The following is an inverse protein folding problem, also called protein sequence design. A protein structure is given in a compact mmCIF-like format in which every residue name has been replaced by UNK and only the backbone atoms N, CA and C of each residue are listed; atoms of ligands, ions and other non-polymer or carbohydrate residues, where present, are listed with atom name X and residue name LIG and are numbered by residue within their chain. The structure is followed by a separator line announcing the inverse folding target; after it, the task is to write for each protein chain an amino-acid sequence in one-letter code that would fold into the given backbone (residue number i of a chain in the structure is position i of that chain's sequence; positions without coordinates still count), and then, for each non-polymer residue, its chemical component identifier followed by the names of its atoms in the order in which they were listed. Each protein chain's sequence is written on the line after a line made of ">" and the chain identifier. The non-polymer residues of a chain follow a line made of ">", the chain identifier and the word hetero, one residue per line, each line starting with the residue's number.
data_IF_082514025185
#
_entry.id   IF_082514025185
#
_cell.length_a   1.000
_cell.length_b   1.000
_cell.length_c   1.000
_cell.angle_alpha   90.00
_cell.angle_beta   90.00
_cell.angle_gamma   90.00
#
_symmetry.space_group_name_H-M   'P 1'
#
loop_
_entity.id
_entity.type
_entity.pdbx_description
1 polymer ?
#
# COMPACT_ATOMS: atom_id res chain seq x y z
N UNK A 1 7.16 62.60 14.95
CA UNK A 1 6.62 61.71 14.01
C UNK A 1 7.37 60.49 13.25
N UNK A 2 8.55 60.99 12.26
CA UNK A 2 9.66 60.12 12.24
C UNK A 2 9.65 59.06 13.13
N UNK A 3 9.66 58.59 14.06
CA UNK A 3 9.88 57.28 14.83
C UNK A 3 8.76 56.50 15.01
N UNK A 4 7.41 57.21 14.71
CA UNK A 4 6.06 56.58 14.22
C UNK A 4 5.79 55.86 13.03
N UNK A 5 6.22 56.63 11.68
CA UNK A 5 6.26 55.84 10.61
C UNK A 5 7.43 54.26 10.51
N UNK A 6 8.36 54.42 11.11
CA UNK A 6 9.52 53.49 11.24
C UNK A 6 9.29 52.25 12.50
N UNK A 7 8.28 52.40 13.37
CA UNK A 7 8.15 51.44 14.20
C UNK A 7 6.47 50.72 13.26
N UNK A 8 5.68 51.34 12.78
CA UNK A 8 4.53 50.99 12.01
C UNK A 8 4.96 50.03 11.01
N UNK A 9 6.25 50.68 10.40
CA UNK A 9 7.13 49.43 8.93
C UNK A 9 7.69 48.18 9.70
N UNK A 10 8.11 48.22 10.46
CA UNK A 10 8.75 47.13 11.27
C UNK A 10 7.86 45.77 11.77
N UNK A 11 6.39 46.21 12.41
CA UNK A 11 5.56 45.57 12.64
C UNK A 11 5.01 44.80 11.21
N UNK A 12 4.33 45.58 10.22
CA UNK A 12 3.98 45.64 8.76
C UNK A 12 5.14 43.84 8.41
N UNK A 13 6.67 44.91 8.51
CA UNK A 13 7.32 43.43 7.81
C UNK A 13 7.51 42.31 8.59
N UNK A 14 7.53 41.98 10.04
CA UNK A 14 7.27 41.08 10.70
C UNK A 14 5.61 40.49 11.15
N UNK A 15 4.22 41.10 10.52
CA UNK A 15 3.41 40.38 9.68
C UNK A 15 3.56 40.08 8.55
N UNK A 16 4.32 40.18 7.67
CA UNK A 16 4.33 39.73 6.40
C UNK A 16 4.96 38.40 6.37
N UNK A 17 6.35 38.66 7.53
CA UNK A 17 7.22 37.35 7.42
C UNK A 17 6.88 35.98 8.18
N UNK A 18 5.92 36.44 9.29
CA UNK A 18 5.25 35.59 9.55
C UNK A 18 3.90 34.98 8.66
N UNK A 19 3.61 35.48 8.14
CA UNK A 19 2.58 34.88 7.12
C UNK A 19 2.88 34.02 5.90
N UNK A 20 4.13 34.45 5.49
CA UNK A 20 5.12 34.10 5.10
C UNK A 20 5.69 32.48 5.32
N UNK A 21 5.76 32.21 6.79
CA UNK A 21 6.71 30.97 7.36
C UNK A 21 5.41 30.34 7.36
N UNK A 22 3.70 30.74 7.87
CA UNK A 22 2.75 29.95 7.77
C UNK A 22 2.67 29.14 6.50
N UNK A 23 3.04 29.55 5.36
CA UNK A 23 2.34 29.54 4.15
C UNK A 23 3.50 28.20 3.55
N UNK A 24 4.37 27.81 4.46
CA UNK A 24 5.56 26.79 4.42
C UNK A 24 5.59 25.18 4.92
N UNK A 25 4.56 24.84 5.07
CA UNK A 25 4.11 23.64 5.47
C UNK A 25 4.06 22.49 4.65
N UNK A 26 5.48 22.04 4.57
CA UNK A 26 5.47 20.63 4.20
C UNK A 26 4.74 19.93 3.96
N UNK A 27 3.50 19.40 3.56
CA UNK A 27 2.59 18.45 2.93
C UNK A 27 3.23 17.36 3.23
N UNK A 28 3.26 16.72 4.27
CA UNK A 28 3.83 15.36 5.10
C UNK A 28 3.52 14.03 4.27
N UNK A 29 3.77 13.14 3.11
CA UNK A 29 3.25 12.44 2.52
C UNK A 29 2.27 11.79 3.34
N UNK A 30 1.49 10.85 3.26
CA UNK A 30 0.93 9.59 3.93
C UNK A 30 0.36 8.58 2.93
N UNK A 31 0.93 8.07 3.47
CA UNK A 31 0.63 6.29 2.77
C UNK A 31 -0.46 5.34 3.11
N UNK A 32 -1.67 5.49 2.38
CA UNK A 32 -2.48 4.26 3.08
C UNK A 32 -2.33 3.10 2.28
N UNK A 33 -2.50 1.71 3.01
CA UNK A 33 -2.33 0.36 2.38
C UNK A 33 -3.90 -0.27 2.51
N UNK A 34 -4.22 -0.89 1.63
CA UNK A 34 -5.73 -2.22 1.75
C UNK A 34 -4.83 -3.33 1.08
N UNK A 35 -5.04 -4.33 1.49
CA UNK A 35 -5.81 -5.94 0.80
C UNK A 35 -6.60 -6.16 0.14
N UNK A 36 -6.65 -6.16 -1.44
CA UNK A 36 -8.04 -6.48 -1.97
C UNK A 36 -8.03 -7.91 -2.25
N UNK A 37 -8.70 -9.00 -2.17
CA UNK A 37 -8.48 -10.61 -2.22
C UNK A 37 -9.71 -11.63 -2.26
N UNK A 38 -10.06 -12.39 -3.14
CA UNK A 38 -11.04 -13.24 -2.72
C UNK A 38 -10.14 -14.96 -3.47
N UNK A 39 -11.37 -15.93 -2.71
CA UNK A 39 -10.67 -17.14 -2.75
C UNK A 39 -11.12 -17.32 -4.30
N UNK A 40 -10.00 -18.37 -4.62
CA UNK A 40 -10.18 -18.95 -6.45
C UNK A 40 -10.30 -20.39 -6.10
N UNK A 41 -11.68 -20.67 -6.24
CA UNK A 41 -12.19 -21.80 -5.98
C UNK A 41 -11.91 -22.92 -7.13
N UNK A 42 -11.37 -22.85 -8.20
CA UNK A 42 -11.10 -23.55 -9.35
C UNK A 42 -9.67 -24.26 -9.08
N UNK A 43 -9.46 -25.38 -9.50
CA UNK A 43 -8.15 -26.01 -8.85
C UNK A 43 -8.23 -26.60 -7.58
N UNK A 44 -7.13 -27.30 -7.59
CA UNK A 44 -6.53 -28.87 -6.27
C UNK A 44 -5.37 -28.54 -6.44
N UNK A 45 -4.41 -27.64 -5.05
CA UNK A 45 -5.38 -26.89 -4.09
C UNK A 45 -6.37 -25.75 -4.05
N UNK A 46 -7.41 -25.00 -3.76
CA UNK A 46 -8.11 -24.05 -3.06
C UNK A 46 -6.96 -23.09 -3.10
N UNK A 47 -6.87 -21.89 -3.51
CA UNK A 47 -6.36 -21.10 -3.01
C UNK A 47 -7.26 -19.85 -2.99
N UNK A 48 -6.31 -18.73 -2.36
CA UNK A 48 -6.60 -17.25 -1.83
C UNK A 48 -5.52 -16.40 -2.35
N UNK A 49 -6.04 -15.50 -3.24
CA UNK A 49 -4.86 -14.23 -3.36
C UNK A 49 -5.39 -12.71 -2.98
N UNK A 50 -4.20 -12.36 -2.33
CA UNK A 50 -4.55 -10.61 -1.82
C UNK A 50 -3.87 -9.74 -2.84
N UNK A 51 -4.05 -8.79 -3.15
CA UNK A 51 -3.49 -7.53 -3.82
C UNK A 51 -2.71 -6.55 -2.74
N UNK A 52 -1.70 -6.54 -2.61
CA UNK A 52 -1.30 -5.10 -1.59
C UNK A 52 -1.59 -3.88 -2.91
N UNK A 53 -2.17 -3.35 -2.37
CA UNK A 53 -2.35 -2.06 -2.52
C UNK A 53 -2.37 -0.50 -1.79
N UNK A 54 -1.03 0.09 -2.42
CA UNK A 54 -1.26 1.55 -1.95
C UNK A 54 -1.93 2.75 -2.33
N UNK A 55 -2.16 3.82 -1.59
CA UNK A 55 -3.06 5.05 -2.09
C UNK A 55 -2.16 6.26 -1.35
N UNK A 56 -1.95 7.40 -1.87
CA UNK A 56 -2.45 9.04 -0.93
C UNK A 56 -3.40 9.17 -0.11
N UNK A 57 -3.23 9.34 0.92
CA UNK A 57 -4.15 9.59 2.23
C UNK A 57 -4.91 10.56 2.01
N UNK A 58 -4.78 11.36 0.94
CA UNK A 58 -4.86 13.45 0.71
C UNK A 58 -4.10 13.81 -0.64
N UNK A 59 -4.51 14.89 -1.09
CA UNK A 59 -5.24 15.25 -2.39
C UNK A 59 -3.12 15.26 -2.73
N UNK A 60 -2.00 14.65 -1.91
CA UNK A 60 -0.77 14.92 -2.85
C UNK A 60 -0.48 13.28 -3.70
N UNK A 61 0.65 13.75 -4.38
CA UNK A 61 1.08 12.76 -4.92
C UNK A 61 2.67 12.88 -4.33
N UNK A 62 3.19 11.72 -4.17
CA UNK A 62 4.24 10.77 -4.00
C UNK A 62 5.19 9.79 -4.90
N UNK A 63 6.08 10.05 -4.41
CA UNK A 63 7.07 8.58 -5.03
C UNK A 63 7.91 7.89 -3.78
N UNK A 64 7.98 6.62 -4.15
CA UNK A 64 7.79 6.11 -3.18
C UNK A 64 9.72 5.44 -3.33
N UNK A 65 10.66 5.41 -2.23
CA UNK A 65 11.84 4.02 -2.35
C UNK A 65 12.10 3.07 -2.14
N UNK A 66 13.43 2.50 -1.85
CA UNK A 66 13.13 1.18 -1.04
C UNK A 66 12.61 1.39 0.42
N UNK A 67 11.63 0.26 0.14
CA UNK A 67 10.21 0.00 1.09
C UNK A 67 10.45 -1.89 1.58
N UNK A 68 10.00 -1.46 2.79
CA UNK A 68 9.09 -3.16 2.70
C UNK A 68 7.88 -2.79 3.26
N UNK A 69 6.91 -3.70 2.91
CA UNK A 69 6.05 -4.58 3.72
C UNK A 69 5.61 -5.76 4.47
N UNK A 70 5.17 -6.03 5.45
CA UNK A 70 5.16 -6.89 6.61
C UNK A 70 3.69 -7.25 6.27
N UNK A 71 3.10 -8.41 6.13
CA UNK A 71 2.35 -9.29 6.14
C UNK A 71 2.11 -10.11 7.43
N UNK A 72 1.08 -10.34 8.78
CA UNK A 72 0.94 -11.24 8.84
C UNK A 72 -0.43 -12.20 8.81
N UNK A 73 -0.88 -13.46 8.48
CA UNK A 73 -2.04 -14.21 8.99
C UNK A 73 -2.01 -15.53 9.26
N UNK A 74 -3.26 -15.62 9.91
CA UNK A 74 -3.47 -16.98 10.09
C UNK A 74 -2.90 -18.43 9.65
N UNK A 75 -1.83 -18.51 9.82
CA UNK A 75 -1.19 -20.00 9.60
C UNK A 75 -2.37 -21.28 9.17
N UNK A 76 -2.83 -21.15 10.42
CA UNK A 76 -3.75 -22.62 10.61
C UNK A 76 -5.45 -22.60 9.16
N UNK A 77 -5.35 -21.16 8.52
CA UNK A 77 -6.14 -21.19 7.67
C UNK A 77 -5.53 -21.32 6.11
N UNK A 78 -4.21 -20.52 5.92
CA UNK A 78 -3.75 -20.33 4.70
C UNK A 78 -2.35 -20.10 5.01
N UNK A 79 -1.75 -21.11 3.79
CA UNK A 79 -0.33 -21.32 3.43
C UNK A 79 0.17 -20.47 2.51
N UNK A 80 1.15 -19.16 2.46
CA UNK A 80 1.68 -18.50 1.60
C UNK A 80 2.34 -19.41 1.01
N UNK A 81 2.09 -19.31 -0.43
CA UNK A 81 2.85 -19.88 -1.58
C UNK A 81 3.75 -19.34 -2.30
N UNK A 82 3.00 -18.49 -3.04
CA UNK A 82 3.97 -17.70 -3.65
C UNK A 82 4.07 -15.93 -3.81
N UNK A 83 4.55 -15.40 -4.90
CA UNK A 83 4.40 -13.78 -4.22
C UNK A 83 4.71 -12.92 -6.24
N UNK A 84 4.10 -12.69 -6.85
CA UNK A 84 4.20 -11.77 -7.74
C UNK A 84 3.83 -10.21 -7.83
N UNK A 85 5.43 -9.21 -8.16
CA UNK A 85 5.42 -8.29 -8.44
C UNK A 85 4.51 -7.46 -9.29
N UNK A 86 3.63 -6.71 -9.26
CA UNK A 86 3.13 -5.85 -10.39
C UNK A 86 3.28 -4.47 -10.75
N UNK A 87 3.38 -3.69 -9.65
CA UNK A 87 4.03 -2.64 -9.64
C UNK A 87 5.70 -2.48 -9.28
N UNK A 88 6.14 -1.10 -9.52
CA UNK A 88 7.40 -0.69 -8.47
C UNK A 88 8.68 -2.08 -8.59
N UNK A 89 8.42 -2.71 -9.89
CA UNK A 89 9.24 -4.32 -10.37
C UNK A 89 9.89 -3.65 -12.05
N UNK A 90 10.91 -4.78 -12.20
CA UNK A 90 12.26 -4.41 -13.06
C UNK A 90 11.21 -4.49 -14.50
N UNK A 91 9.86 -4.68 -14.48
CA UNK A 91 9.32 -5.14 -15.91
C UNK A 91 8.25 -3.18 -16.30
N UNK A 92 8.35 -2.62 -15.26
CA UNK A 92 7.91 -1.38 -15.54
C UNK A 92 8.62 0.21 -15.58
N UNK A 93 8.93 -0.37 -16.83
CA UNK A 93 9.39 0.98 -17.78
C UNK A 93 9.09 2.67 -17.68
N UNK A 94 10.01 3.56 -16.62
CA UNK A 94 9.72 4.86 -16.70
C UNK A 94 10.31 5.79 -16.69
N UNK A 95 11.72 5.27 -16.81
CA UNK A 95 12.40 6.34 -16.81
C UNK A 95 13.14 6.60 -18.47
N UNK A 96 12.31 7.41 -18.87
CA UNK A 96 12.02 7.99 -20.30
C UNK A 96 11.45 6.91 -20.92
N UNK A 97 10.79 5.73 -20.37
CA UNK A 97 10.21 4.62 -20.95
C UNK A 97 10.97 3.82 -21.63
N UNK A 98 12.50 3.67 -21.56
CA UNK A 98 13.62 2.95 -21.49
C UNK A 98 14.11 1.81 -20.56
N UNK A 99 13.92 2.32 -19.39
CA UNK A 99 14.64 1.74 -17.86
C UNK A 99 13.45 1.95 -16.89
N UNK A 100 13.81 0.80 -15.71
CA UNK A 100 13.15 1.12 -14.77
C UNK A 100 14.20 0.96 -13.39
N UNK A 101 13.57 2.11 -12.38
CA UNK A 101 14.18 2.12 -11.41
C UNK A 101 14.65 1.26 -10.26
N UNK A 102 13.83 0.19 -10.25
CA UNK A 102 13.10 -1.11 -9.29
C UNK A 102 13.66 -2.50 -9.82
N UNK A 103 14.56 -2.97 -8.42
CA UNK A 103 15.06 -4.45 -8.43
C UNK A 103 14.10 -5.07 -8.65
N UNK A 104 14.26 -6.59 -8.75
CA UNK A 104 13.43 -7.23 -8.40
C UNK A 104 12.78 -7.62 -7.25
N UNK A 105 12.01 -7.56 -6.80
CA UNK A 105 10.88 -7.62 -5.07
C UNK A 105 11.60 -8.94 -4.45
N UNK A 106 12.42 -8.70 -3.29
CA UNK A 106 12.49 -10.12 -2.47
C UNK A 106 11.48 -10.43 -1.80
N UNK A 107 11.22 -11.44 -1.53
CA UNK A 107 10.11 -11.71 -0.55
C UNK A 107 10.39 -13.22 0.52
N UNK A 108 10.21 -13.29 1.37
CA UNK A 108 10.02 -13.89 2.36
C UNK A 108 8.50 -14.72 2.88
N UNK A 109 8.68 -15.74 2.18
CA UNK A 109 7.45 -16.59 2.47
C UNK A 109 7.62 -18.07 3.10
N UNK A 110 9.17 -18.12 3.94
CA UNK A 110 9.19 -19.05 4.61
C UNK A 110 8.49 -19.94 5.99
N UNK A 111 8.53 -18.72 6.32
CA UNK A 111 7.93 -18.60 7.75
C UNK A 111 6.29 -18.73 7.74
N UNK A 112 5.37 -19.95 8.28
CA UNK A 112 4.24 -19.41 8.56
C UNK A 112 3.66 -18.66 9.44
N UNK A 113 2.66 -17.97 8.90
CA UNK A 113 1.92 -16.46 9.31
C UNK A 113 2.43 -15.90 9.22
N UNK A 114 3.70 -15.60 8.18
CA UNK A 114 4.47 -14.16 7.75
C UNK A 114 4.60 -14.06 6.26
N UNK A 115 4.27 -12.80 5.60
CA UNK A 115 4.87 -12.47 4.83
C UNK A 115 6.15 -11.05 4.78
N UNK A 116 7.14 -11.37 4.01
CA UNK A 116 7.72 -9.86 4.04
C UNK A 116 8.74 -10.01 2.99
N UNK A 117 8.06 -8.58 2.09
CA UNK A 117 8.34 -8.12 1.28
C UNK A 117 9.27 -6.92 1.37
N UNK A 118 10.30 -7.00 0.26
CA UNK A 118 11.13 -5.83 0.22
C UNK A 118 11.48 -5.16 -1.50
N UNK A 119 10.92 -4.17 -1.57
CA UNK A 119 11.13 -3.28 -2.63
C UNK A 119 12.53 -2.26 -2.33
N UNK A 120 13.30 -2.69 -3.78
CA UNK A 120 14.85 -1.40 -3.65
C UNK A 120 14.90 -0.88 -4.86
N UNK A 121 14.84 0.34 -4.47
CA UNK A 121 15.06 2.09 -5.57
C UNK A 121 16.48 1.86 -5.86
N UNK A 122 17.08 1.35 -7.33
CA UNK A 122 18.37 1.48 -8.00
C UNK A 122 18.97 2.69 -8.16
N UNK A 123 17.97 3.49 -8.19
CA UNK A 123 18.26 4.96 -8.04
C UNK A 123 17.36 5.99 -7.38
N UNK A 124 17.81 7.35 -7.28
CA UNK A 124 17.38 8.28 -5.82
C UNK A 124 16.59 9.49 -6.22
N UNK A 125 16.33 9.35 -7.86
CA UNK A 125 15.74 10.57 -7.97
C UNK A 125 14.58 10.14 -8.86
N UNK A 126 14.61 9.18 -9.15
CA UNK A 126 13.40 8.83 -9.85
C UNK A 126 12.63 7.23 -9.15
N UNK A 127 11.25 7.34 -9.33
CA UNK A 127 9.99 6.33 -9.02
C UNK A 127 9.19 6.33 -9.20
N UNK A 128 8.53 5.08 -9.78
CA UNK A 128 7.27 5.11 -10.32
C UNK A 128 6.48 3.89 -10.63
N UNK A 129 5.59 3.94 -10.62
CA UNK A 129 4.05 5.08 -10.92
C UNK A 129 4.30 6.00 -9.80
N UNK A 130 3.58 7.15 -10.09
CA UNK A 130 3.49 8.33 -8.92
C UNK A 130 2.51 7.48 -7.91
N UNK A 131 2.04 7.73 -6.69
CA UNK A 131 1.20 7.32 -6.02
C UNK A 131 0.22 8.71 -5.83
N UNK A 132 -1.24 9.11 -6.29
CA UNK A 132 -1.87 9.62 -5.75
C UNK A 132 -3.31 9.28 -4.67
N UNK A 133 -4.19 10.47 -4.69
CA UNK A 133 -5.17 9.60 -3.76
C UNK A 133 -6.45 9.66 -5.41
N UNK A 134 -6.52 9.40 -6.13
CA UNK A 134 -7.36 9.43 -7.65
C UNK A 134 -7.53 7.54 -7.76
N UNK A 135 -6.24 7.28 -7.35
CA UNK A 135 -6.75 5.75 -7.85
C UNK A 135 -5.37 4.78 -6.64
N UNK A 136 -5.89 3.12 -6.69
CA UNK A 136 -5.26 2.30 -5.97
C UNK A 136 -4.43 2.17 -6.64
N UNK A 137 -3.03 2.14 -6.55
CA UNK A 137 -1.90 1.20 -7.00
C UNK A 137 -1.27 -0.21 -6.74
N UNK A 138 -1.46 -0.69 -7.70
CA UNK A 138 -1.18 -2.50 -6.96
C UNK A 138 0.58 -2.41 -6.54
N UNK A 139 0.73 -2.83 -5.43
CA UNK A 139 2.15 -3.24 -5.66
C UNK A 139 2.92 -4.41 -6.17
N UNK A 140 2.24 -5.52 -5.01
CA UNK A 140 2.13 -7.24 -5.57
C UNK A 140 1.09 -7.91 -5.20
N UNK A 141 1.04 -9.23 -5.38
CA UNK A 141 -0.10 -9.98 -5.41
C UNK A 141 0.40 -11.19 -4.35
N UNK A 142 -0.01 -11.82 -3.49
CA UNK A 142 0.70 -13.01 -2.82
C UNK A 142 -0.99 -14.20 -3.16
N UNK A 143 -0.24 -15.29 -3.29
CA UNK A 143 -0.60 -16.33 -3.09
C UNK A 143 -0.98 -17.29 -2.22
N UNK A 144 -1.94 -17.44 -1.52
CA UNK A 144 -2.03 -18.65 -0.50
C UNK A 144 -3.20 -19.99 -1.19
N UNK A 145 -2.01 -21.32 -0.54
CA UNK A 145 -3.25 -21.87 -0.06
C UNK A 145 -4.26 -21.96 0.70
N UNK A 146 -5.01 -22.34 0.47
CA UNK A 146 -6.36 -22.73 1.73
C UNK A 146 -6.35 -23.85 2.42
N UNK A 147 -5.43 -24.02 3.30
CA UNK A 147 -5.77 -25.08 4.39
C UNK A 147 -7.02 -25.33 4.82
N UNK A 148 -7.87 -24.27 5.93
CA UNK A 148 -9.04 -24.48 6.40
C UNK A 148 -9.92 -23.38 5.78
N UNK A 149 -10.91 -23.69 4.80
CA UNK A 149 -11.97 -22.60 4.81
C UNK A 149 -12.85 -22.41 5.72
N UNK A 150 -12.85 -23.26 6.75
CA UNK A 150 -13.79 -22.35 7.72
C UNK A 150 -13.28 -21.08 8.68
N UNK A 151 -11.99 -20.95 8.91
CA UNK A 151 -11.49 -20.35 9.62
C UNK A 151 -11.09 -18.83 9.13
N UNK A 152 -11.07 -18.05 9.59
CA UNK A 152 -10.48 -16.90 9.41
C UNK A 152 -9.44 -16.19 9.03
N UNK A 153 -9.05 -16.05 7.72
CA UNK A 153 -7.69 -15.71 7.01
C UNK A 153 -6.54 -14.64 7.93
N UNK A 154 -7.45 -13.49 8.59
CA UNK A 154 -6.69 -12.53 9.11
C UNK A 154 -5.20 -12.07 8.19
N UNK A 155 -4.99 -11.66 7.31
CA UNK A 155 -3.99 -11.25 6.51
C UNK A 155 -3.93 -9.64 7.26
N UNK A 156 -2.86 -9.03 8.34
CA UNK A 156 -2.93 -7.93 8.59
C UNK A 156 -1.56 -7.24 7.54
N UNK A 157 -1.36 -6.24 7.62
CA UNK A 157 -0.42 -5.44 7.98
C UNK A 157 0.25 -5.20 9.42
N UNK A 158 1.51 -5.50 9.24
CA UNK A 158 2.27 -4.65 10.23
C UNK A 158 2.94 -3.64 10.21
N UNK A 159 2.13 -2.56 11.01
CA UNK A 159 2.29 -1.35 10.92
C UNK A 159 3.92 -1.03 11.13
N UNK A 160 4.29 -1.60 12.43
CA UNK A 160 5.85 -1.06 13.01
C UNK A 160 6.74 -1.45 11.95
N UNK A 161 6.45 -2.80 11.13
CA UNK A 161 7.64 -3.42 10.27
C UNK A 161 7.23 -3.41 8.79
N UNK A 162 5.79 -2.30 8.48
CA UNK A 162 5.92 -1.90 7.17
C UNK A 162 6.43 -0.70 7.16
N UNK A 163 7.39 0.01 6.07
CA UNK A 163 7.97 1.18 6.01
C UNK A 163 8.03 1.92 4.46
N UNK A 164 8.18 2.98 4.27
CA UNK A 164 8.35 3.57 2.80
C UNK A 164 9.45 4.45 2.66
N UNK A 165 10.34 4.31 2.03
CA UNK A 165 11.03 6.09 2.05
C UNK A 165 10.78 6.52 1.01
N UNK A 166 11.27 7.65 1.03
CA UNK A 166 10.49 8.96 -0.20
C UNK A 166 11.13 8.75 -1.48
N UNK A 167 10.80 9.57 -2.23
CA UNK A 167 11.66 10.34 -3.31
C UNK A 167 11.53 11.26 -3.59
N UNK A 168 12.58 12.21 -3.73
CA UNK A 168 13.95 12.36 -4.03
C UNK A 168 14.77 11.53 -2.62
N UNK A 169 15.82 11.24 -2.74
CA UNK A 169 16.66 10.61 -1.62
C UNK A 169 16.90 9.54 -1.45
N UNK A 170 15.77 8.47 -1.06
CA UNK A 170 15.85 7.31 -0.72
C UNK A 170 17.12 6.68 0.41
N UNK A 171 16.91 7.67 1.17
CA UNK A 171 18.47 7.31 2.15
C UNK A 171 17.90 6.90 3.82
N UNK A 172 16.59 6.65 3.71
CA UNK A 172 15.70 6.43 5.26
C UNK A 172 15.50 7.47 5.96
N UNK A 173 16.24 8.52 5.65
CA UNK A 173 16.44 9.63 6.88
C UNK A 173 14.59 10.28 6.32
N UNK A 174 14.33 9.98 5.45
CA UNK A 174 12.43 10.64 5.05
C UNK A 174 11.58 9.99 5.14
N UNK A 175 11.07 9.48 5.73
CA UNK A 175 9.76 8.04 5.80
C UNK A 175 8.95 8.92 5.18
N UNK A 176 7.70 7.97 4.51
CA UNK A 176 6.38 8.41 4.42
C UNK A 176 5.86 7.99 5.38
N UNK A 177 5.00 8.84 5.78
CA UNK A 177 3.67 9.14 7.28
C UNK A 177 3.01 7.61 6.51
N UNK A 178 2.52 6.48 7.60
CA UNK A 178 2.16 5.92 7.90
C UNK A 178 0.38 5.95 7.70
N UNK A 179 -0.98 6.07 7.09
CA UNK A 179 -1.75 6.50 7.24
C UNK A 179 -2.89 5.18 7.55
N UNK A 180 -4.01 4.93 6.93
CA UNK A 180 -4.48 3.51 7.12
C UNK A 180 -4.08 2.27 6.79
N UNK A 181 -3.99 1.30 7.32
CA UNK A 181 -3.81 0.13 6.88
C UNK A 181 -4.84 -0.75 6.76
N UNK A 182 -5.20 -1.59 5.87
CA UNK A 182 -6.70 -2.47 6.01
C UNK A 182 -5.85 -3.65 5.25
N UNK A 183 -6.35 -4.49 6.52
CA UNK A 183 -5.80 -6.01 6.36
C UNK A 183 -7.67 -6.79 5.45
N UNK A 184 -7.33 -7.92 5.71
CA UNK A 184 -8.41 -8.85 5.11
C UNK A 184 -8.46 -9.87 6.54
N UNK A 185 -9.89 -10.11 7.30
CA UNK A 185 -10.52 -10.10 7.94
C UNK A 185 -11.68 -10.70 8.19
N UNK A 186 -12.86 -12.23 8.22
CA UNK A 186 -13.70 -12.05 8.27
C UNK A 186 -14.07 -14.03 8.08
N UNK A 187 -14.65 -14.30 9.18
CA UNK A 187 -15.47 -15.95 8.55
C UNK A 187 -16.33 -15.81 7.01
N UNK A 188 -15.99 -16.91 6.63
CA UNK A 188 -16.13 -17.57 5.54
C UNK A 188 -15.65 -16.81 4.19
N UNK A 189 -14.58 -16.10 4.49
CA UNK A 189 -13.67 -15.17 3.50
C UNK A 189 -12.75 -16.30 2.46
N UNK A 190 -12.95 -17.73 2.67
CA UNK A 190 -11.96 -18.76 2.42
C UNK A 190 -13.08 -19.83 1.75
N UNK A 191 -14.41 -19.92 2.20
CA UNK A 191 -15.34 -20.52 1.54
C UNK A 191 -15.83 -20.81 0.01
N UNK A 192 -15.42 -21.79 -0.54
CA UNK A 192 -15.87 -21.61 -2.08
C UNK A 192 -17.10 -22.41 -2.39
N UNK A 193 -18.12 -22.49 -0.78
CA UNK A 193 -19.73 -22.30 -1.64
C UNK A 193 -20.52 -21.42 -2.18
N UNK A 194 -20.69 -21.14 -3.17
CA UNK A 194 -21.53 -20.57 -3.68
C UNK A 194 -20.46 -19.23 -4.37
N UNK A 195 -20.94 -19.57 -6.19
CA UNK A 195 -20.07 -19.53 -7.12
C UNK A 195 -19.15 -17.64 -6.81
N UNK A 196 -18.36 -17.59 -7.27
CA UNK A 196 -17.46 -16.61 -7.63
C UNK A 196 -18.35 -15.33 -7.20
N UNK A 197 -17.65 -14.71 -6.05
CA UNK A 197 -17.55 -13.21 -5.26
C UNK A 197 -16.32 -12.33 -6.01
N UNK A 198 -15.98 -11.79 -6.78
CA UNK A 198 -15.58 -10.50 -7.76
C UNK A 198 -16.01 -9.82 -6.66
N UNK A 199 -15.59 -9.28 -5.71
CA UNK A 199 -16.37 -8.11 -5.69
C UNK A 199 -15.08 -6.58 -5.26
N UNK A 200 -15.33 -5.81 -6.33
CA UNK A 200 -14.51 -4.37 -6.10
C UNK A 200 -15.46 -3.54 -5.30
N UNK A 201 -14.82 -3.10 -3.60
CA UNK A 201 -15.60 -1.82 -3.43
C UNK A 201 -16.76 -0.83 -4.45
N UNK A 202 -17.47 -0.57 -3.83
CA UNK A 202 -18.16 -0.73 -2.58
C UNK A 202 -19.61 -1.47 -2.54
N UNK A 203 -20.12 -2.14 -3.57
CA UNK A 203 -21.33 -3.29 -3.45
C UNK A 203 -20.92 -4.77 -3.52
N UNK A 204 -21.66 -5.27 -2.58
CA UNK A 204 -21.45 -7.22 -2.09
C UNK A 204 -23.06 -7.10 -2.43
N UNK A 205 -23.44 -7.89 -3.83
CA UNK A 205 -24.63 -8.02 -3.94
C UNK A 205 -24.88 -9.76 -3.40
N UNK A 206 -25.24 -9.98 -2.38
CA UNK A 206 -25.61 -11.64 -2.23
C UNK A 206 -26.40 -12.07 -2.67
N UNK A 207 -26.38 -13.11 -4.20
CA UNK A 207 -26.81 -14.07 -4.55
C UNK A 207 -27.20 -15.12 -4.00
N UNK A 208 -28.50 -15.33 -2.96
CA UNK A 208 -28.59 -16.66 -2.58
C UNK A 208 -29.06 -17.80 -3.58
N UNK A 209 -28.36 -19.00 -3.71
CA UNK A 209 -29.40 -19.66 -4.32
C UNK A 209 -30.32 -20.54 -3.38
N UNK A 210 -31.29 -20.97 -3.81
CA UNK A 210 -32.22 -21.92 -3.03
C UNK A 210 -31.82 -23.17 -4.10
N UNK A 211 -31.45 -24.00 -2.82
CA UNK A 211 -31.75 -25.49 -3.08
C UNK A 211 -32.90 -26.20 -3.92
N UNK A 212 -32.94 -26.66 -4.82
CA UNK A 212 -34.09 -27.82 -5.51
C UNK A 212 -33.61 -28.97 -5.21
N UNK A 213 -34.67 -29.38 -4.22
CA UNK A 213 -34.27 -30.77 -4.39
C UNK A 213 -34.91 -31.79 -4.92
#
# INVERSE_FOLDING_TARGET
>A
MKNMFFRLRCCLALLIFFWICLQLTSQAQTANLRLSGGAICVGSPTQYTATIQIRAADATTFAIGTSSVYLTYNPSALTAVSYSSVNFSPANLCIGGLATPWDAHQVYLLAPGVVNLTMTLNVNTASCPPITNAQWVDVGTVTFHISNPALDPNIQFSIPNTNFNSVPANDGVVPINKGTFTGIAGAGLLNCFGGVVVCPPPKCLTVGVTRIR
#
